data_IF_449222748287
#
_entry.id   IF_449222748287
#
_cell.length_a   1.000
_cell.length_b   1.000
_cell.length_c   1.000
_cell.angle_alpha   90.00
_cell.angle_beta   90.00
_cell.angle_gamma   90.00
#
_symmetry.space_group_name_H-M   'P 1'
#
loop_
_entity.id
_entity.type
_entity.pdbx_description
1 polymer ?
#
# COMPACT_ATOMS: atom_id res chain seq x y z
N UNK A 1 -10.24 -6.93 -16.80
CA UNK A 1 -10.68 -6.52 -15.08
C UNK A 1 -9.77 -5.24 -15.12
N UNK A 2 -9.75 -4.60 -14.13
CA UNK A 2 -8.51 -3.21 -13.59
C UNK A 2 -8.51 -3.23 -12.27
N UNK A 3 -7.11 -3.04 -11.98
CA UNK A 3 -6.65 -2.58 -10.54
C UNK A 3 -6.51 -0.79 -10.09
N UNK A 4 -6.20 -0.98 -8.92
CA UNK A 4 -5.23 0.40 -8.72
C UNK A 4 -3.99 -0.22 -8.54
N UNK A 5 -2.77 0.68 -9.57
CA UNK A 5 -1.58 0.29 -8.90
C UNK A 5 -1.19 1.52 -7.64
N UNK A 6 -1.05 0.97 -6.40
CA UNK A 6 -0.06 2.25 -5.48
C UNK A 6 1.25 1.63 -5.43
N UNK A 7 2.21 2.58 -5.18
CA UNK A 7 3.87 2.59 -5.18
C UNK A 7 4.38 3.39 -4.73
N UNK A 8 5.38 3.09 -3.72
CA UNK A 8 6.11 4.33 -2.64
C UNK A 8 7.73 3.68 -2.48
N UNK A 9 8.45 4.59 -1.82
CA UNK A 9 9.46 4.15 -1.21
C UNK A 9 9.44 4.55 0.18
N UNK A 10 10.06 3.90 1.19
CA UNK A 10 9.98 4.09 2.53
C UNK A 10 11.13 4.82 3.06
N UNK A 11 11.15 5.79 3.84
CA UNK A 11 12.54 6.58 4.46
C UNK A 11 13.32 5.76 4.70
N UNK A 12 13.20 4.86 4.96
CA UNK A 12 14.30 3.96 5.32
C UNK A 12 14.94 2.65 4.53
N UNK A 13 13.90 2.48 3.35
CA UNK A 13 14.63 2.09 2.59
C UNK A 13 14.21 2.07 0.98
N UNK A 14 15.18 3.19 1.25
CA UNK A 14 14.78 4.36 -0.50
C UNK A 14 15.15 4.05 -1.16
N UNK A 15 16.00 2.45 -1.92
CA UNK A 15 16.24 2.00 -3.24
C UNK A 15 15.06 0.37 -3.34
N UNK A 16 13.82 0.61 -2.70
CA UNK A 16 12.90 -0.40 -2.84
C UNK A 16 11.90 0.32 -2.92
N UNK A 17 11.72 0.30 -4.07
CA UNK A 17 10.15 0.30 -4.38
C UNK A 17 9.48 -0.81 -4.17
N UNK A 18 7.95 0.10 -3.68
CA UNK A 18 7.13 -0.69 -3.01
C UNK A 18 5.76 -1.01 -3.84
N UNK A 19 5.21 -1.43 -4.74
CA UNK A 19 3.93 -1.70 -5.14
C UNK A 19 3.15 -2.73 -5.20
N UNK A 20 2.09 -2.31 -5.55
CA UNK A 20 0.89 -3.58 -4.98
C UNK A 20 -0.28 -3.22 -6.08
N UNK A 21 -1.00 -4.19 -6.70
CA UNK A 21 -2.06 -3.75 -7.31
C UNK A 21 -3.20 -4.58 -6.45
N UNK A 22 -4.32 -2.75 -6.12
CA UNK A 22 -5.27 -2.91 -5.46
C UNK A 22 -6.65 -3.35 -6.20
N UNK A 23 -7.56 -4.09 -6.58
CA UNK A 23 -8.72 -4.53 -6.87
C UNK A 23 -9.61 -3.16 -6.69
N UNK A 24 -10.03 -2.82 -7.45
CA UNK A 24 -10.93 -1.63 -7.58
C UNK A 24 -12.23 -1.92 -6.35
N UNK A 25 -12.76 -3.20 -6.37
CA UNK A 25 -13.84 -3.24 -5.65
C UNK A 25 -13.67 -3.40 -3.92
N UNK A 26 -12.11 -3.20 -3.43
CA UNK A 26 -11.49 -3.19 -2.60
C UNK A 26 -11.75 -1.59 -1.88
N UNK A 27 -11.88 -0.55 -3.17
CA UNK A 27 -11.58 0.41 -2.95
C UNK A 27 -13.70 0.81 -2.74
N UNK A 28 -14.27 -0.04 -2.77
CA UNK A 28 -15.77 0.39 -3.21
C UNK A 28 -15.95 0.82 -1.18
N UNK A 29 -16.93 1.91 -2.07
CA UNK A 29 -17.13 2.96 -0.49
C UNK A 29 -16.18 3.97 -0.04
N UNK A 30 -14.50 3.69 -0.81
CA UNK A 30 -14.23 5.03 -0.09
C UNK A 30 -14.38 6.16 -0.68
N UNK A 31 -14.23 7.24 -0.11
CA UNK A 31 -14.86 8.91 -0.64
C UNK A 31 -13.34 9.21 -1.20
N UNK A 32 -12.99 9.29 -2.40
CA UNK A 32 -12.06 9.62 -2.82
C UNK A 32 -12.08 11.73 -2.61
N UNK A 33 -12.58 12.20 -2.35
CA UNK A 33 -12.39 13.68 -2.00
C UNK A 33 -12.13 14.10 -0.60
N UNK A 34 -12.19 12.91 0.04
CA UNK A 34 -12.03 13.41 1.76
C UNK A 34 -10.43 12.77 1.95
N UNK A 35 -10.08 14.07 2.08
CA UNK A 35 -8.37 13.91 2.71
C UNK A 35 -7.43 13.22 1.90
N UNK A 36 -6.47 12.46 2.30
CA UNK A 36 -5.35 12.22 1.44
C UNK A 36 -5.37 10.47 1.14
N UNK A 37 -5.40 11.03 -0.05
CA UNK A 37 -6.52 9.43 -1.08
C UNK A 37 -4.96 8.29 -0.72
N UNK A 38 -3.91 8.42 -0.77
CA UNK A 38 -2.59 7.66 -0.75
C UNK A 38 -2.48 6.84 0.83
N UNK A 39 -3.26 7.91 1.46
CA UNK A 39 -3.21 7.48 3.34
C UNK A 39 -4.41 6.45 3.50
N UNK A 40 -5.94 6.55 2.51
CA UNK A 40 -6.78 5.67 2.32
C UNK A 40 -6.79 4.59 1.97
N UNK A 41 -5.69 4.73 0.73
CA UNK A 41 -5.12 3.13 -0.21
C UNK A 41 -4.14 2.37 0.90
N UNK A 42 -3.28 3.33 1.40
CA UNK A 42 -2.93 1.98 2.85
C UNK A 42 -3.48 1.88 4.03
N UNK A 43 -4.60 2.31 4.63
CA UNK A 43 -5.88 1.77 5.75
C UNK A 43 -5.99 1.09 4.85
N UNK A 44 -6.77 0.46 3.47
CA UNK A 44 -7.33 -0.85 3.04
C UNK A 44 -6.07 -1.93 2.65
N UNK A 45 -4.91 -1.13 2.62
CA UNK A 45 -3.71 -2.62 2.60
C UNK A 45 -3.71 -3.02 3.69
N UNK A 46 -3.09 -2.11 4.66
CA UNK A 46 -2.91 -2.77 6.18
C UNK A 46 -3.87 -3.62 7.01
N UNK A 47 -5.72 -3.32 6.74
CA UNK A 47 -6.56 -3.86 7.16
C UNK A 47 -6.83 -5.60 6.54
N UNK A 48 -6.18 -5.31 5.22
CA UNK A 48 -6.22 -6.60 4.93
C UNK A 48 -4.77 -7.23 4.23
N UNK A 49 -4.95 -8.37 5.07
CA UNK A 49 -3.52 -9.42 5.45
C UNK A 49 -2.85 -9.92 4.16
N UNK A 50 -3.86 -10.10 3.32
CA UNK A 50 -3.26 -10.98 1.81
C UNK A 50 -2.63 -9.55 0.96
N UNK A 51 -3.23 -8.04 1.02
CA UNK A 51 -2.57 -6.90 0.58
C UNK A 51 -1.27 -6.36 1.25
N UNK A 52 -1.55 -6.60 2.82
CA UNK A 52 0.02 -6.39 3.13
C UNK A 52 0.89 -7.34 2.91
N UNK A 53 0.28 -8.51 2.75
CA UNK A 53 2.05 -9.86 2.81
C UNK A 53 2.13 -9.51 0.97
N UNK A 54 1.05 -8.93 0.26
CA UNK A 54 1.53 -9.17 -1.44
C UNK A 54 2.69 -7.52 -1.67
N UNK A 55 2.46 -7.09 -0.57
CA UNK A 55 2.90 -5.34 -0.22
C UNK A 55 4.53 -5.84 0.18
N UNK A 56 4.65 -6.52 1.52
CA UNK A 56 5.75 -6.12 2.55
C UNK A 56 6.37 -7.66 2.45
N UNK A 57 5.51 -8.83 1.81
CA UNK A 57 5.98 -10.49 2.30
C UNK A 57 6.29 -10.87 3.43
N UNK A 58 7.24 -11.31 3.55
CA UNK A 58 7.86 -11.71 4.83
C UNK A 58 8.37 -10.25 5.56
N UNK A 59 8.32 -9.03 5.39
CA UNK A 59 8.43 -7.83 6.33
C UNK A 59 6.79 -7.41 6.45
N UNK A 60 6.15 -7.90 6.56
CA UNK A 60 4.64 -7.47 6.89
C UNK A 60 4.81 -7.56 8.63
N UNK A 61 4.71 -8.72 9.31
CA UNK A 61 4.62 -8.21 10.56
C UNK A 61 5.65 -7.70 10.70
N UNK A 62 7.18 -7.28 11.23
CA UNK A 62 8.03 -6.29 11.28
C UNK A 62 7.08 -4.94 10.87
N UNK A 63 6.95 -5.03 9.71
CA UNK A 63 5.87 -3.88 9.62
C UNK A 63 4.65 -3.36 10.70
N UNK A 64 4.23 -4.04 10.96
CA UNK A 64 3.13 -3.93 11.77
C UNK A 64 3.64 -3.53 13.07
N UNK A 65 4.17 -4.65 13.35
CA UNK A 65 5.21 -3.97 15.01
C UNK A 65 5.61 -2.79 14.89
N UNK A 66 6.46 -1.85 14.11
CA UNK A 66 6.75 -0.71 13.63
C UNK A 66 5.81 -0.23 13.51
N UNK A 67 4.60 -0.45 12.87
CA UNK A 67 3.84 1.12 12.69
C UNK A 67 2.69 1.34 13.46
N UNK A 68 2.96 0.26 14.98
CA UNK A 68 1.92 0.71 16.13
C UNK A 68 3.07 1.68 16.81
N UNK A 69 3.95 1.80 16.71
CA UNK A 69 5.41 2.62 17.62
C UNK A 69 5.09 4.10 16.72
N UNK A 70 4.71 5.38 16.87
CA UNK A 70 4.90 6.22 16.31
C UNK A 70 6.19 7.42 15.84
N UNK A 71 7.53 6.90 16.75
CA UNK A 71 8.48 7.67 16.41
C UNK A 71 9.39 6.44 15.52
N UNK A 72 9.22 5.03 15.33
CA UNK A 72 9.49 4.43 14.37
C UNK A 72 9.02 4.80 13.10
N UNK A 73 7.55 4.95 12.93
CA UNK A 73 6.84 5.12 12.13
C UNK A 73 7.56 6.34 11.45
N UNK A 74 7.68 7.35 11.89
CA UNK A 74 8.02 8.71 11.58
C UNK A 74 9.51 8.72 10.89
N UNK A 75 10.34 8.30 11.87
CA UNK A 75 11.65 8.28 11.15
C UNK A 75 11.92 6.57 10.14
N UNK A 76 11.04 5.75 9.95
CA UNK A 76 11.63 4.51 9.34
C UNK A 76 10.30 4.12 8.08
N UNK A 77 9.13 4.05 8.14
CA UNK A 77 7.91 3.91 7.44
C UNK A 77 7.05 4.66 6.61
N UNK A 78 7.61 6.60 6.83
CA UNK A 78 7.61 7.61 6.51
C UNK A 78 7.69 7.38 4.83
N UNK A 79 6.48 7.37 3.83
CA UNK A 79 6.39 7.27 2.89
C UNK A 79 7.08 8.29 1.90
N UNK A 80 7.67 7.98 0.57
CA UNK A 80 7.95 9.23 -0.25
C UNK A 80 7.78 8.36 -1.98
N UNK A 81 7.55 9.41 -2.62
CA UNK A 81 7.77 9.24 -4.25
C UNK A 81 6.04 8.13 -4.59
N UNK A 82 5.18 8.98 -3.65
CA UNK A 82 3.72 8.12 -3.59
C UNK A 82 2.99 8.38 -4.98
N UNK A 83 2.99 7.34 -5.81
CA UNK A 83 2.40 7.32 -7.33
C UNK A 83 1.08 6.16 -7.11
N UNK A 84 0.03 6.88 -7.60
CA UNK A 84 -1.23 6.14 -8.12
C UNK A 84 -1.86 6.19 -8.99
N UNK A 85 -1.87 4.68 -9.81
CA UNK A 85 -2.45 4.67 -11.82
C UNK A 85 -3.15 3.42 -11.46
N UNK A 86 -4.41 3.73 -11.85
CA UNK A 86 -5.55 3.02 -12.77
C UNK A 86 -4.81 1.84 -13.79
N UNK A 87 -4.72 0.71 -13.59
CA UNK A 87 -3.76 -0.16 -14.41
C UNK A 87 -4.88 -1.49 -15.06
N UNK A 88 -5.07 -1.42 -16.11
CA UNK A 88 -5.38 -3.21 -16.91
C UNK A 88 -4.88 -4.45 -16.20
N UNK A 89 -5.99 -5.75 -15.58
CA UNK A 89 -4.95 -7.05 -15.06
C UNK A 89 -5.64 -7.39 -15.97
N UNK A 90 -4.75 -8.77 -16.20
CA UNK A 90 -4.43 -9.69 -17.00
C UNK A 90 -5.08 -10.73 -16.33
N UNK A 91 -6.10 -11.39 -16.15
CA UNK A 91 -6.13 -13.34 -15.43
C UNK A 91 -5.11 -13.49 -15.74
N UNK A 92 -4.67 -14.34 -14.53
CA UNK A 92 -3.58 -15.49 -14.56
C UNK A 92 -4.67 -16.23 -15.08
N UNK A 93 -4.72 -16.93 -16.38
CA UNK A 93 -5.18 -18.51 -16.46
C UNK A 93 -4.46 -19.36 -15.64
N UNK A 94 -5.73 -19.67 -14.65
CA UNK A 94 -5.19 -20.81 -13.78
C UNK A 94 -4.98 -22.63 -14.16
#
# INVERSE_FOLDING_TARGET
MFALKFSFVLRYHKDIVRSIHVPLEKLAGINLADGDFAARIMSVIEEDDALLNDLFGDYAHSYRAMAEDRDIYWKDLMRFGEEIVIVPVKERSA
#
